data_IF_085567337844
#
_entry.id   IF_085567337844
#
_cell.length_a   1.000
_cell.length_b   1.000
_cell.length_c   1.000
_cell.angle_alpha   90.00
_cell.angle_beta   90.00
_cell.angle_gamma   90.00
#
_symmetry.space_group_name_H-M   'P 1'
#
loop_
_entity.id
_entity.type
_entity.pdbx_description
1 polymer ?
#
# COMPACT_ATOMS: atom_id res chain seq x y z
N UNK A 1 -3.76 -2.21 6.42
CA UNK A 1 -3.08 -0.95 7.75
C UNK A 1 -4.08 -1.42 8.88
N UNK A 2 -5.20 -0.91 8.50
CA UNK A 2 -6.52 -1.24 9.66
C UNK A 2 -6.29 -2.16 10.51
N UNK A 3 -6.33 -3.35 9.71
CA UNK A 3 -6.46 -5.09 10.07
C UNK A 3 -5.38 -5.23 10.77
N UNK A 4 -4.17 -4.81 10.30
CA UNK A 4 -3.18 -5.25 11.19
C UNK A 4 -3.16 -4.52 12.61
N UNK A 5 -3.26 -3.17 12.70
CA UNK A 5 -3.68 -2.47 13.79
C UNK A 5 -4.99 -3.33 14.94
N UNK A 6 -6.09 -3.79 14.58
CA UNK A 6 -6.98 -4.58 14.99
C UNK A 6 -6.92 -6.06 15.63
N UNK A 7 -5.85 -6.94 14.93
CA UNK A 7 -5.26 -7.97 15.02
C UNK A 7 -4.33 -7.60 16.33
N UNK A 8 -3.45 -6.64 15.94
CA UNK A 8 -2.18 -6.69 17.19
C UNK A 8 -2.83 -6.18 18.30
N UNK A 9 -4.49 -5.23 18.73
CA UNK A 9 -4.84 -4.85 19.72
C UNK A 9 -5.71 -6.26 20.45
N UNK A 10 -5.98 -7.13 19.79
CA UNK A 10 -6.93 -8.66 19.52
C UNK A 10 -5.37 -9.47 20.63
N UNK A 11 -4.46 -9.35 19.98
CA UNK A 11 -3.21 -9.74 20.49
C UNK A 11 -2.90 -9.53 21.90
N UNK A 12 -3.02 -8.04 22.01
CA UNK A 12 -1.92 -7.66 23.31
C UNK A 12 -2.67 -6.18 23.67
N UNK A 13 -3.99 -6.73 24.69
CA UNK A 13 -5.27 -5.60 24.98
C UNK A 13 -4.79 -4.90 25.56
N UNK A 14 -4.52 -3.71 25.62
CA UNK A 14 -4.08 -2.16 25.81
C UNK A 14 -2.93 -2.01 25.93
N UNK A 15 -1.82 -2.22 24.86
CA UNK A 15 -0.86 -2.12 24.60
C UNK A 15 -1.06 -0.64 23.50
N UNK A 16 -2.24 -0.57 23.24
CA UNK A 16 -2.51 0.94 21.96
C UNK A 16 -3.83 1.80 22.96
N UNK A 17 -3.47 2.91 23.07
CA UNK A 17 -4.93 3.73 23.72
C UNK A 17 -5.72 4.01 22.80
N UNK A 18 -5.81 4.17 21.36
CA UNK A 18 -6.58 4.36 20.46
C UNK A 18 -5.85 4.20 19.59
N UNK A 19 -6.89 3.41 17.97
CA UNK A 19 -6.42 3.26 16.82
C UNK A 19 -7.27 3.52 16.17
N UNK A 20 -6.94 3.88 14.63
CA UNK A 20 -8.35 4.27 13.48
C UNK A 20 -7.17 4.46 11.95
N UNK A 21 -8.47 4.51 11.07
CA UNK A 21 -8.00 4.97 10.05
C UNK A 21 -8.38 4.02 8.63
N UNK A 22 -8.20 3.87 7.53
CA UNK A 22 -8.44 3.01 6.47
C UNK A 22 -7.16 1.68 6.18
N UNK A 23 -7.51 1.36 5.49
CA UNK A 23 -7.17 -0.01 4.40
C UNK A 23 -5.39 0.48 4.08
N UNK A 24 -5.48 1.55 3.47
CA UNK A 24 -3.92 2.16 2.95
C UNK A 24 -3.34 3.24 3.83
N UNK A 25 -4.13 3.26 5.14
CA UNK A 25 -3.58 4.42 6.12
C UNK A 25 -3.87 4.68 7.68
N UNK A 26 -3.15 4.52 8.84
CA UNK A 26 -3.59 4.04 9.93
C UNK A 26 -2.82 4.96 10.90
N UNK A 27 -3.86 5.52 11.85
CA UNK A 27 -2.73 6.26 13.02
C UNK A 27 -3.34 5.73 14.36
N UNK A 28 -2.56 5.55 15.50
CA UNK A 28 -2.69 4.99 16.20
C UNK A 28 -1.88 5.94 17.58
N UNK A 29 -2.07 5.75 18.97
CA UNK A 29 -1.64 6.40 20.51
C UNK A 29 -0.84 5.63 21.20
N UNK A 30 0.06 5.72 21.20
CA UNK A 30 0.40 4.71 22.55
C UNK A 30 1.39 5.55 23.91
N UNK A 31 1.13 4.65 24.98
CA UNK A 31 2.31 5.49 26.14
C UNK A 31 3.77 4.94 25.45
N UNK A 32 4.39 5.80 25.89
CA UNK A 32 5.85 6.48 25.29
C UNK A 32 6.78 4.71 25.69
N UNK A 33 6.34 4.29 26.43
CA UNK A 33 6.98 3.15 27.83
C UNK A 33 6.44 1.94 26.28
N UNK A 34 6.02 1.81 26.28
CA UNK A 34 4.99 0.83 24.93
C UNK A 34 6.02 1.15 23.87
N UNK A 35 6.33 1.96 23.22
CA UNK A 35 6.71 1.94 21.91
C UNK A 35 8.11 0.99 21.24
N UNK A 36 8.68 0.84 21.91
CA UNK A 36 9.76 -0.22 21.64
C UNK A 36 9.10 -1.50 21.60
N UNK A 37 7.96 -2.13 22.71
CA UNK A 37 7.19 -3.35 22.52
C UNK A 37 6.21 -3.32 21.22
N UNK A 38 5.89 -2.22 21.32
CA UNK A 38 4.80 -1.73 19.84
C UNK A 38 5.52 -2.22 18.50
N UNK A 39 6.83 -1.53 18.38
CA UNK A 39 7.52 -1.41 16.99
C UNK A 39 8.18 -3.27 16.88
N UNK A 40 8.36 -3.90 18.27
CA UNK A 40 8.59 -5.03 17.82
C UNK A 40 7.51 -6.35 17.52
N UNK A 41 6.55 -6.37 17.95
CA UNK A 41 5.36 -7.11 17.66
C UNK A 41 4.86 -6.70 16.33
N UNK A 42 4.62 -5.57 16.42
CA UNK A 42 3.80 -4.73 14.89
C UNK A 42 5.05 -5.42 13.87
N UNK A 43 6.55 -5.27 13.60
CA UNK A 43 7.45 -6.02 12.61
C UNK A 43 6.98 -7.62 12.81
N UNK A 44 7.26 -7.75 13.56
CA UNK A 44 6.83 -9.32 13.58
C UNK A 44 5.25 -9.49 12.99
N UNK A 45 4.15 -9.13 13.88
CA UNK A 45 2.66 -9.29 12.67
C UNK A 45 2.80 -8.88 11.41
N UNK A 46 3.55 -7.72 10.92
CA UNK A 46 3.95 -7.47 9.10
C UNK A 46 4.62 -8.66 8.75
N UNK A 47 5.32 -9.19 9.03
CA UNK A 47 6.21 -10.14 8.15
C UNK A 47 5.55 -11.40 8.43
N UNK A 48 4.66 -11.87 9.72
CA UNK A 48 3.73 -13.08 9.06
C UNK A 48 3.08 -12.50 8.36
N UNK A 49 2.32 -11.59 7.75
CA UNK A 49 1.17 -11.10 7.16
C UNK A 49 1.44 -10.91 5.41
N UNK A 50 2.55 -9.92 5.58
CA UNK A 50 3.01 -9.64 4.12
C UNK A 50 3.72 -11.11 3.36
N UNK A 51 3.29 -11.53 2.40
CA UNK A 51 3.99 -11.93 1.77
C UNK A 51 5.09 -10.97 0.92
N UNK A 52 6.03 -11.35 1.35
CA UNK A 52 7.72 -11.28 0.86
C UNK A 52 7.57 -10.71 -0.84
N UNK A 53 6.88 -11.12 -1.47
CA UNK A 53 6.59 -11.06 -2.90
C UNK A 53 6.41 -9.19 -2.87
N UNK A 54 4.87 -8.95 -1.78
CA UNK A 54 5.00 -7.78 -1.76
C UNK A 54 5.68 -6.31 -1.46
N UNK A 55 7.05 -6.72 -0.88
CA UNK A 55 8.09 -5.64 -0.53
C UNK A 55 9.05 -5.17 -1.57
N UNK A 56 8.85 -5.84 -2.84
CA UNK A 56 9.68 -6.13 -3.95
C UNK A 56 8.57 -4.44 -4.37
N UNK A 57 9.29 -3.67 -5.11
CA UNK A 57 8.62 -3.02 -5.64
C UNK A 57 8.52 -3.40 -7.21
N UNK A 58 7.15 -3.73 -7.83
CA UNK A 58 6.98 -4.41 -9.28
C UNK A 58 6.64 -3.43 -9.59
N UNK A 59 7.22 -3.20 -10.69
CA UNK A 59 6.49 -1.80 -12.38
C UNK A 59 6.10 -3.00 -12.87
N UNK A 60 4.77 -2.75 -13.03
CA UNK A 60 3.72 -3.44 -13.92
C UNK A 60 3.93 -1.95 -14.53
N UNK A 61 3.20 -2.93 -16.23
CA UNK A 61 3.25 -1.92 -17.43
C UNK A 61 2.73 -2.82 -18.29
N UNK A 62 2.12 -2.27 -19.04
CA UNK A 62 0.86 -2.87 -20.42
C UNK A 62 2.08 -3.45 -21.41
N UNK A 63 3.66 -3.19 -20.95
CA UNK A 63 4.21 -3.77 -22.10
C UNK A 63 4.71 -2.01 -23.42
N UNK A 64 5.96 -2.74 -24.03
CA UNK A 64 6.11 -2.12 -25.01
C UNK A 64 4.93 -1.49 -26.14
N UNK A 65 4.90 -0.19 -26.43
CA UNK A 65 4.21 0.10 -27.60
C UNK A 65 5.21 -0.07 -28.84
N UNK A 66 4.64 -0.98 -30.00
CA UNK A 66 5.24 -1.18 -31.13
C UNK A 66 5.60 0.31 -32.03
N UNK A 67 6.55 0.28 -32.74
CA UNK A 67 6.88 1.55 -33.59
C UNK A 67 6.13 2.17 -34.65
N UNK A 68 4.67 1.19 -34.62
CA UNK A 68 3.16 1.25 -35.59
C UNK A 68 2.34 2.45 -34.61
N UNK A 69 2.26 2.05 -33.32
CA UNK A 69 1.89 2.55 -32.38
C UNK A 69 2.44 3.64 -31.85
N UNK A 70 3.64 4.21 -32.00
CA UNK A 70 4.28 5.26 -31.38
C UNK A 70 3.56 6.90 -32.05
N UNK A 71 2.49 6.75 -32.73
CA UNK A 71 1.78 8.17 -33.49
C UNK A 71 1.52 8.63 -32.26
N UNK A 72 1.08 10.38 -32.63
CA UNK A 72 0.36 11.33 -32.47
C UNK A 72 -1.21 10.89 -31.92
N UNK A 73 -1.70 9.89 -32.82
CA UNK A 73 -3.16 9.02 -32.66
C UNK A 73 -3.56 8.47 -31.31
N UNK A 74 -2.34 7.42 -31.58
CA UNK A 74 -2.68 7.03 -30.09
C UNK A 74 -2.08 7.26 -28.85
N UNK A 75 -1.05 8.50 -28.98
CA UNK A 75 -1.06 9.43 -27.54
C UNK A 75 -2.18 10.14 -27.04
N UNK A 76 -3.12 10.57 -28.25
CA UNK A 76 -4.35 10.90 -27.84
C UNK A 76 -5.46 10.17 -27.12
N UNK A 77 -5.45 9.05 -27.97
CA UNK A 77 -6.42 8.06 -27.52
C UNK A 77 -5.69 7.77 -25.95
N UNK A 78 -4.72 7.20 -25.77
CA UNK A 78 -3.83 7.12 -24.35
C UNK A 78 -4.41 8.04 -23.49
N UNK A 79 -4.52 9.36 -23.64
CA UNK A 79 -5.29 10.41 -23.01
C UNK A 79 -6.70 10.52 -22.07
N UNK A 80 -7.44 10.22 -23.15
CA UNK A 80 -8.74 10.27 -23.35
C UNK A 80 -9.44 9.17 -23.00
N UNK A 81 -8.63 7.84 -22.86
CA UNK A 81 -9.31 6.70 -22.25
C UNK A 81 -9.68 5.92 -20.58
N UNK A 82 -9.12 7.15 -20.16
CA UNK A 82 -9.46 6.86 -18.79
C UNK A 82 -10.00 8.52 -18.42
N UNK A 83 -10.89 7.81 -16.83
CA UNK A 83 -10.15 8.60 -15.43
C UNK A 83 -8.79 7.52 -15.08
N UNK A 84 -7.64 8.53 -14.96
CA UNK A 84 -6.08 7.78 -14.32
C UNK A 84 -6.87 8.07 -13.07
N UNK A 85 -6.17 7.49 -12.23
CA UNK A 85 -6.03 7.73 -10.53
C UNK A 85 -5.36 6.57 -9.54
N UNK A 86 -5.11 6.85 -8.59
CA UNK A 86 -4.44 6.15 -7.46
C UNK A 86 -4.31 4.34 -7.94
N UNK A 87 -5.75 3.85 -8.31
CA UNK A 87 -6.09 2.60 -8.21
C UNK A 87 -5.76 1.77 -10.28
N UNK A 88 -5.52 3.00 -10.86
CA UNK A 88 -5.35 2.85 -12.31
C UNK A 88 -4.23 3.78 -13.00
N UNK A 89 -3.21 3.52 -13.19
CA UNK A 89 -2.13 4.02 -13.49
C UNK A 89 -2.33 5.02 -14.87
N UNK A 90 -1.68 5.80 -15.35
CA UNK A 90 -1.76 6.54 -16.55
C UNK A 90 -0.73 5.50 -17.41
N UNK A 91 -1.05 5.55 -18.95
CA UNK A 91 0.06 4.86 -19.60
C UNK A 91 1.13 4.97 -19.67
N UNK A 92 1.91 4.39 -19.06
CA UNK A 92 3.70 4.30 -18.37
C UNK A 92 4.02 3.59 -19.71
N UNK A 93 4.59 4.65 -20.50
CA UNK A 93 5.61 4.20 -21.38
C UNK A 93 7.08 4.04 -20.91
#
# INVERSE_FOLDING_TARGET
>A
MRDALERLDTLYPGMMLKFGGHAMAAGLSLEEDKFELFQQRFGELVTEWLDPSLLQGEVVSDGPLSPAEMTMEVAQLLRDAGPWGADVPGAAV
#
